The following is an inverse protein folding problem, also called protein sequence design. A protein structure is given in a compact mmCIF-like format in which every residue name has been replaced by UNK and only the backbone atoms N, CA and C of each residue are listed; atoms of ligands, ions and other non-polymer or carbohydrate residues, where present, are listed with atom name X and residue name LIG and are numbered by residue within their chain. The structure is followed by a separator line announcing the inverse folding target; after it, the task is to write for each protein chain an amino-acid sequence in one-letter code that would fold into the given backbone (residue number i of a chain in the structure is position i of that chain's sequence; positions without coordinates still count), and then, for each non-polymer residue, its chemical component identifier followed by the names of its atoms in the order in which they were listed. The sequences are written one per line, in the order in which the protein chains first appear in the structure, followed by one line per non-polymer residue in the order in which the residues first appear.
data_IF_857013065245
#
_entry.id   IF_857013065245
#
_cell.length_a   1.000
_cell.length_b   1.000
_cell.length_c   1.000
_cell.angle_alpha   90.00
_cell.angle_beta   90.00
_cell.angle_gamma   90.00
#
_symmetry.space_group_name_H-M   'P 1'
#
loop_
_entity.id
_entity.type
_entity.pdbx_description
1 polymer ?
#
# COMPACT_ATOMS: atom_id res chain seq x y z
N UNK A 1 -17.12 -3.96 1.83
CA UNK A 1 -16.55 -4.92 1.62
C UNK A 1 -16.22 -5.92 2.35
N UNK A 2 -16.44 -7.46 1.80
CA UNK A 2 -15.48 -8.43 2.92
C UNK A 2 -14.26 -8.65 3.09
N UNK A 3 -13.73 -8.92 3.94
CA UNK A 3 -12.31 -9.72 3.85
C UNK A 3 -12.06 -10.91 2.94
N UNK A 4 -11.03 -10.56 2.15
CA UNK A 4 -10.88 -12.15 0.89
C UNK A 4 -9.53 -12.39 1.95
N UNK A 5 -9.62 -14.01 1.60
CA UNK A 5 -8.56 -14.86 2.11
C UNK A 5 -8.50 -15.44 1.27
N UNK A 6 -7.01 -15.69 0.75
CA UNK A 6 -6.27 -16.11 -0.37
C UNK A 6 -5.15 -16.61 0.40
N UNK A 7 -5.34 -18.28 0.38
CA UNK A 7 -4.58 -18.98 1.04
C UNK A 7 -3.05 -19.83 0.29
N UNK A 8 -3.25 -19.70 -1.12
CA UNK A 8 -2.73 -20.01 -2.08
C UNK A 8 -1.13 -18.91 -1.38
N UNK A 9 0.01 -19.99 -1.28
CA UNK A 9 1.13 -19.93 -0.87
C UNK A 9 0.84 -19.26 -0.24
N UNK A 10 -0.19 -18.82 0.72
CA UNK A 10 0.29 -17.78 2.10
C UNK A 10 0.18 -16.81 1.90
N UNK A 11 -0.76 -16.00 0.82
CA UNK A 11 -1.42 -15.15 0.72
C UNK A 11 -3.27 -15.05 1.35
N UNK A 12 -2.56 -13.74 2.42
CA UNK A 12 -3.69 -13.45 3.14
C UNK A 12 -3.30 -11.93 2.69
N UNK A 13 -4.78 -10.87 2.48
CA UNK A 13 -4.78 -9.93 2.49
C UNK A 13 -5.83 -9.41 3.99
N UNK A 14 -5.54 -8.41 4.93
CA UNK A 14 -6.48 -8.06 5.79
C UNK A 14 -7.67 -7.91 5.01
N UNK A 15 -7.63 -6.95 4.27
CA UNK A 15 -8.70 -6.23 3.71
C UNK A 15 -8.16 -5.70 2.13
N UNK A 16 -9.05 -6.75 1.39
CA UNK A 16 -9.52 -5.94 -0.40
C UNK A 16 -10.80 -5.47 -0.94
N UNK A 17 -10.24 -3.86 -1.19
CA UNK A 17 -11.26 -3.49 -1.73
C UNK A 17 -11.26 -2.83 -3.01
N UNK A 18 -12.79 -2.63 -3.90
CA UNK A 18 -12.60 -1.98 -4.89
C UNK A 18 -13.29 -0.69 -4.78
N UNK A 19 -12.65 0.82 -5.32
CA UNK A 19 -13.46 1.73 -5.24
C UNK A 19 -14.46 1.74 -6.20
N UNK A 20 -15.42 2.76 -6.24
CA UNK A 20 -16.89 3.25 -7.56
C UNK A 20 -15.99 3.40 -8.57
N UNK A 21 -14.62 3.93 -8.83
CA UNK A 21 -13.83 4.44 -10.20
C UNK A 21 -13.00 2.69 -10.43
N UNK A 22 -12.82 2.29 -9.73
CA UNK A 22 -11.81 1.03 -10.23
C UNK A 22 -10.81 0.58 -9.73
N UNK A 23 -10.09 1.10 -8.67
CA UNK A 23 -8.79 1.17 -8.16
C UNK A 23 -9.55 0.11 -7.23
N UNK A 24 -8.18 -0.63 -7.06
CA UNK A 24 -8.19 -1.75 -6.24
C UNK A 24 -7.48 -1.18 -5.20
N UNK A 25 -7.80 -1.74 -3.57
CA UNK A 25 -6.98 -1.33 -2.65
C UNK A 25 -6.93 -2.25 -1.45
N UNK A 26 -5.49 -2.91 -1.51
CA UNK A 26 -5.34 -3.74 0.18
C UNK A 26 -4.78 -3.04 0.73
N UNK A 27 -5.59 -2.92 1.99
CA UNK A 27 -4.89 -2.95 3.13
C UNK A 27 -4.47 -3.95 3.71
N UNK A 28 -3.38 -4.19 4.66
CA UNK A 28 -2.38 -5.11 5.46
C UNK A 28 -2.03 -4.20 6.51
N UNK A 29 -2.27 -5.14 7.95
CA UNK A 29 -1.59 -4.87 8.99
C UNK A 29 -0.42 -5.69 9.27
N UNK A 30 0.92 -4.87 9.68
CA UNK A 30 2.18 -5.90 9.95
C UNK A 30 2.59 -5.65 11.49
N UNK A 31 2.02 -6.53 12.08
CA UNK A 31 2.31 -6.34 13.50
C UNK A 31 4.18 -6.38 14.27
N UNK A 32 4.69 -7.18 13.33
CA UNK A 32 6.52 -6.96 13.30
C UNK A 32 6.82 -7.26 11.80
N UNK A 33 7.83 -6.83 11.94
CA UNK A 33 9.12 -6.77 10.82
C UNK A 33 8.80 -8.46 10.36
N UNK A 34 8.47 -8.86 9.14
CA UNK A 34 9.53 -9.70 8.65
C UNK A 34 10.47 -9.83 7.63
N UNK A 35 11.29 -10.91 7.37
CA UNK A 35 12.04 -10.88 7.03
C UNK A 35 11.35 -10.65 5.57
N UNK A 36 12.08 -9.78 4.58
CA UNK A 36 11.65 -9.17 3.32
C UNK A 36 10.37 -9.02 2.99
N UNK A 37 10.35 -7.72 4.31
CA UNK A 37 8.36 -7.35 3.85
C UNK A 37 8.39 -6.60 2.79
N UNK A 38 9.40 -5.48 2.39
CA UNK A 38 9.05 -4.76 1.39
C UNK A 38 9.14 -5.41 0.28
N UNK A 39 9.56 -6.83 -0.51
CA UNK A 39 9.65 -7.93 -1.34
C UNK A 39 8.35 -8.03 -1.29
N UNK A 40 7.86 -8.56 0.15
CA UNK A 40 6.57 -9.72 -0.15
C UNK A 40 5.28 -8.19 -0.25
N UNK A 41 5.23 -6.81 0.38
CA UNK A 41 3.98 -6.06 0.01
C UNK A 41 4.39 -6.35 -1.72
N UNK A 42 5.52 -5.77 -2.57
CA UNK A 42 5.77 -5.56 -4.00
C UNK A 42 5.01 -7.10 -4.62
N UNK A 43 5.64 -8.07 -3.91
CA UNK A 43 4.91 -8.71 -4.68
C UNK A 43 3.12 -9.53 -4.97
N UNK A 44 3.01 -9.21 -3.43
CA UNK A 44 1.13 -9.06 -3.49
C UNK A 44 0.87 -8.23 -4.13
N UNK A 45 0.89 -7.26 -4.23
CA UNK A 45 0.54 -5.82 -5.30
C UNK A 45 0.99 -6.07 -6.80
N UNK A 46 1.91 -7.08 -7.08
CA UNK A 46 2.39 -7.16 -8.65
C UNK A 46 1.07 -8.22 -8.75
N UNK A 47 0.64 -9.29 -7.68
CA UNK A 47 -0.12 -10.25 -7.90
C UNK A 47 -1.63 -9.81 -8.52
N UNK A 48 -1.94 -8.62 -7.95
CA UNK A 48 -3.23 -7.78 -7.91
C UNK A 48 -3.51 -7.25 -9.46
N UNK A 49 -1.96 -6.57 -9.79
CA UNK A 49 -1.96 -6.09 -10.77
C UNK A 49 -2.11 -7.80 -12.46
N UNK A 50 -1.33 -8.69 -12.33
CA UNK A 50 -1.27 -9.21 -13.07
C UNK A 50 -2.29 -10.18 -12.99
N UNK A 51 -3.06 -10.50 -12.04
CA UNK A 51 -4.64 -10.83 -11.93
C UNK A 51 -6.00 -10.32 -12.82
N UNK A 52 -5.54 -9.27 -13.64
CA UNK A 52 -6.20 -8.22 -14.26
C UNK A 52 -6.21 -8.80 -15.76
N UNK A 53 -5.16 -9.63 -16.15
CA UNK A 53 -4.89 -9.80 -17.60
C UNK A 53 -6.30 -10.29 -18.32
N UNK A 54 -6.75 -10.38 -19.28
CA UNK A 54 -7.60 -10.64 -19.93
C UNK A 54 -7.07 -11.55 -21.19
N UNK A 55 -8.08 -12.77 -21.09
CA UNK A 55 -7.67 -13.81 -22.49
C UNK A 55 -8.23 -12.80 -23.78
N UNK A 56 -7.84 -13.62 -24.83
CA UNK A 56 -8.00 -13.14 -25.99
C UNK A 56 -7.29 -11.33 -26.41
N UNK A 57 -7.80 -10.84 -27.11
CA UNK A 57 -7.29 -8.98 -27.52
C UNK A 57 -7.90 -8.29 -25.99
N UNK A 58 -6.51 -7.68 -26.04
CA UNK A 58 -6.43 -6.77 -24.51
C UNK A 58 -5.75 -5.84 -24.56
N UNK A 59 -6.45 -4.47 -24.61
CA UNK A 59 -5.16 -3.00 -25.02
C UNK A 59 -4.56 -2.80 -23.49
N UNK A 60 -4.17 -3.46 -22.34
CA UNK A 60 -3.60 -3.71 -21.72
C UNK A 60 -3.93 -2.35 -20.54
N UNK A 61 -5.00 -2.30 -20.77
CA UNK A 61 -5.49 -0.76 -19.09
C UNK A 61 -6.17 -1.60 -17.88
N UNK A 62 -4.78 -0.84 -17.26
CA UNK A 62 -5.30 -1.80 -16.00
C UNK A 62 -6.14 -0.62 -15.21
N UNK A 63 -6.44 -1.40 -14.18
CA UNK A 63 -6.58 -0.80 -12.95
C UNK A 63 -5.88 -0.35 -12.09
N UNK A 64 -6.24 0.58 -11.39
CA UNK A 64 -4.87 0.74 -10.19
C UNK A 64 -4.94 0.20 -9.28
N UNK A 65 -3.95 -0.01 -8.80
CA UNK A 65 -3.08 -0.92 -7.34
C UNK A 65 -2.82 -0.22 -6.38
N UNK A 66 -3.62 -0.28 -5.41
CA UNK A 66 -2.83 0.46 -3.73
C UNK A 66 -2.61 -0.22 -2.72
N UNK A 67 -1.76 -0.15 -2.23
CA UNK A 67 -1.44 -0.87 -1.36
C UNK A 67 -0.95 0.15 0.21
N UNK A 68 -1.75 -0.25 0.74
CA UNK A 68 -1.62 0.60 2.44
C UNK A 68 -1.08 -0.20 3.61
N UNK A 69 0.29 0.02 4.05
CA UNK A 69 0.46 -1.19 5.05
C UNK A 69 0.65 -0.48 6.19
N UNK A 70 -0.53 -0.99 7.17
CA UNK A 70 -0.15 -0.33 8.41
C UNK A 70 1.11 -0.96 9.58
N UNK A 71 2.03 -0.83 9.71
CA UNK A 71 3.09 -1.23 10.97
C UNK A 71 3.38 -0.98 12.53
N UNK A 72 3.67 -1.88 12.75
CA UNK A 72 3.79 -1.64 14.24
C UNK A 72 5.14 -1.45 14.20
N UNK A 73 5.87 -1.56 13.75
CA UNK A 73 7.11 -1.07 13.62
C UNK A 73 8.32 -0.08 13.20
N UNK A 74 8.50 0.46 13.00
CA UNK A 74 9.22 1.24 12.74
C UNK A 74 10.42 0.12 11.52
N UNK A 75 10.15 1.20 10.04
CA UNK A 75 10.42 0.62 8.68
C UNK A 75 12.11 1.03 8.66
N UNK A 76 12.14 2.63 8.52
CA UNK A 76 13.22 3.35 8.90
C UNK A 76 13.88 4.17 9.53
N UNK A 77 15.11 3.65 10.92
CA UNK A 77 15.40 4.12 11.71
C UNK A 77 16.08 5.26 11.64
N UNK A 78 16.70 5.46 10.42
CA UNK A 78 17.76 6.50 10.27
C UNK A 78 16.73 7.89 9.81
N UNK A 79 15.27 7.78 9.53
CA UNK A 79 14.51 8.90 9.95
C UNK A 79 13.28 8.79 10.32
N UNK A 80 13.90 9.25 11.99
CA UNK A 80 12.52 9.69 12.96
C UNK A 80 11.53 10.31 12.88
N UNK A 81 10.58 9.80 13.29
CA UNK A 81 9.80 10.75 13.15
C UNK A 81 8.25 10.87 11.80
N UNK A 82 8.87 9.87 11.37
CA UNK A 82 8.74 9.88 9.59
C UNK A 82 7.17 8.97 9.55
N UNK A 83 5.87 9.26 9.33
CA UNK A 83 4.42 8.53 9.89
C UNK A 83 4.67 7.73 8.31
N UNK A 84 4.57 8.34 7.18
CA UNK A 84 4.03 7.92 5.90
C UNK A 84 5.03 7.83 4.66
N UNK A 85 5.00 7.22 4.18
CA UNK A 85 6.03 6.64 2.75
C UNK A 85 5.25 6.25 1.39
N UNK A 86 5.33 7.27 0.91
CA UNK A 86 4.74 6.74 -0.72
C UNK A 86 5.53 6.81 -1.18
N UNK A 87 5.49 5.07 -2.07
CA UNK A 87 6.53 4.45 -3.30
C UNK A 87 5.72 4.66 -4.30
N UNK A 88 5.90 5.12 -5.39
CA UNK A 88 5.15 5.10 -6.40
C UNK A 88 6.50 5.44 -7.75
N UNK A 89 5.39 4.85 -9.03
CA UNK A 89 6.77 4.85 -10.12
C UNK A 89 6.70 6.65 -11.01
N UNK A 90 7.72 6.41 -11.02
CA UNK A 90 8.31 7.56 -11.23
C UNK A 90 9.31 7.64 -11.87
N UNK A 91 9.41 8.83 -13.21
CA UNK A 91 10.82 9.47 -14.03
C UNK A 91 11.85 9.71 -12.66
N UNK A 92 13.70 8.66 -12.96
CA UNK A 92 14.25 9.05 -11.78
C UNK A 92 15.01 10.62 -11.65
N UNK A 93 15.04 10.70 -13.19
CA UNK A 93 15.87 12.42 -13.84
C UNK A 93 14.61 13.79 -13.78
N UNK A 94 13.78 13.18 -13.58
CA UNK A 94 12.70 14.51 -13.46
C UNK A 94 11.82 14.31 -12.23
N UNK A 95 11.65 13.43 -11.34
CA UNK A 95 10.67 12.93 -10.58
C UNK A 95 9.05 13.09 -10.94
N UNK A 96 8.77 13.31 -12.21
CA UNK A 96 7.82 13.40 -12.76
C UNK A 96 6.30 11.97 -12.55
N UNK A 97 5.91 12.00 -11.96
CA UNK A 97 4.92 10.51 -11.98
C UNK A 97 4.76 9.92 -13.42
N UNK A 98 5.35 8.91 -13.62
CA UNK A 98 5.43 8.05 -15.22
C UNK A 98 3.81 7.49 -15.19
N UNK A 99 3.50 6.51 -14.04
CA UNK A 99 2.37 5.75 -13.89
C UNK A 99 1.90 5.73 -12.52
N UNK A 100 0.36 5.92 -12.84
CA UNK A 100 -0.36 6.31 -11.52
C UNK A 100 -0.83 5.01 -10.85
N UNK A 101 -0.60 3.97 -11.77
CA UNK A 101 -1.74 2.21 -11.55
C UNK A 101 -0.87 1.51 -10.67
N UNK A 102 0.36 1.90 -10.38
CA UNK A 102 0.65 0.93 -8.59
C UNK A 102 1.27 2.06 -7.72
N UNK A 103 0.49 1.78 -6.51
CA UNK A 103 0.93 2.64 -5.31
C UNK A 103 1.57 1.82 -4.09
N UNK A 104 2.01 2.18 -3.21
CA UNK A 104 2.68 1.50 -1.96
C UNK A 104 2.34 2.69 -0.75
N UNK A 105 1.69 2.77 -0.23
CA UNK A 105 1.32 3.52 1.25
C UNK A 105 2.02 2.83 2.27
N UNK A 106 2.84 3.21 3.28
CA UNK A 106 3.59 2.25 4.20
C UNK A 106 3.26 3.68 5.67
N UNK A 107 2.54 3.16 6.78
CA UNK A 107 2.37 3.76 7.66
C UNK A 107 2.92 3.27 8.93
N UNK A 108 4.02 4.17 9.52
CA UNK A 108 4.98 3.63 10.35
C UNK A 108 3.89 3.80 11.91
N UNK A 109 3.11 3.66 12.26
CA UNK A 109 2.23 4.09 13.25
C UNK A 109 3.49 4.11 14.90
N UNK A 110 4.80 3.50 15.28
CA UNK A 110 5.28 4.16 16.29
C UNK A 110 5.77 5.49 16.11
N UNK A 111 5.57 5.73 15.15
CA UNK A 111 6.04 7.34 14.79
C UNK A 111 5.04 8.54 14.89
N UNK A 112 3.92 7.75 15.39
CA UNK A 112 2.61 8.55 15.27
C UNK A 112 2.74 9.21 16.75
N UNK A 113 2.64 10.11 17.49
CA UNK A 113 3.07 10.87 18.56
C UNK A 113 2.23 11.82 18.79
N UNK A 114 1.28 12.49 18.10
CA UNK A 114 0.64 13.46 17.82
C UNK A 114 -0.86 13.37 18.79
N UNK A 115 -1.13 14.34 19.43
CA UNK A 115 -2.59 14.17 19.64
C UNK A 115 -3.76 14.97 19.04
N UNK A 116 -4.66 15.15 19.22
CA UNK A 116 -5.75 14.98 18.34
C UNK A 116 -5.45 16.79 18.19
N UNK A 117 -5.09 17.43 19.29
CA UNK A 117 -5.39 18.83 18.82
C UNK A 117 -4.03 19.24 17.78
N UNK A 118 -2.89 18.22 17.90
CA UNK A 118 -1.68 18.85 17.31
C UNK A 118 -1.97 18.24 15.94
N UNK A 119 -2.96 17.32 15.16
CA UNK A 119 -2.72 16.68 13.88
C UNK A 119 -2.92 17.83 13.20
N UNK A 120 -2.60 17.11 11.96
CA UNK A 120 -2.30 18.98 10.67
C UNK A 120 -2.92 18.88 9.78
N UNK A 121 -3.79 17.45 9.52
CA UNK A 121 -4.66 17.09 8.18
C UNK A 121 -5.46 16.14 8.81
N UNK A 122 -6.68 15.76 7.87
CA UNK A 122 -7.58 14.76 8.21
C UNK A 122 -6.77 13.37 8.17
N UNK A 123 -5.57 13.02 7.06
CA UNK A 123 -4.97 11.64 7.57
C UNK A 123 -4.23 11.38 8.96
N UNK A 124 -3.52 12.51 9.37
CA UNK A 124 -3.00 12.47 10.87
C UNK A 124 -4.61 12.18 12.09
N UNK A 125 -5.63 12.71 11.82
CA UNK A 125 -6.63 12.60 12.64
C UNK A 125 -7.12 11.44 12.54
N UNK A 126 -7.23 10.90 11.40
CA UNK A 126 -7.42 9.43 11.03
C UNK A 126 -6.43 8.30 11.83
N UNK A 127 -5.48 8.65 11.82
CA UNK A 127 -4.97 7.79 12.37
C UNK A 127 -4.75 7.88 14.22
N UNK A 128 -4.93 8.83 14.58
CA UNK A 128 -4.95 9.31 16.37
C UNK A 128 -6.20 8.71 16.91
#
# INVERSE_FOLDING_TARGET
QQPEVKTERGLIYDIYCRTNTGEHIIVEMQNREQPYFKDRALFYLSRAITQQARKGIWNFQLDAVYGVFFMNFVMDKDIPSKIRTDVILSDRDTGKLFNSKFRQIFIELPNFNKEEDECENDFERWIY
#
